data_IF_048009521296
#
_entry.id   IF_048009521296
#
_cell.length_a   1.000
_cell.length_b   1.000
_cell.length_c   1.000
_cell.angle_alpha   90.00
_cell.angle_beta   90.00
_cell.angle_gamma   90.00
#
_symmetry.space_group_name_H-M   'P 1'
#
loop_
_entity.id
_entity.type
_entity.pdbx_description
1 polymer ?
#
# COMPACT_ATOMS: atom_id res chain seq x y z
N UNK A 1 33.95 58.37 2.37
CA UNK A 1 34.53 57.18 2.84
C UNK A 1 34.83 56.15 1.86
N UNK A 2 36.34 55.61 1.85
CA UNK A 2 37.15 54.35 1.60
C UNK A 2 36.77 53.66 0.54
N UNK A 3 37.96 54.23 0.06
CA UNK A 3 38.48 52.66 -0.85
C UNK A 3 38.31 51.77 -0.83
N UNK A 4 38.14 50.75 -1.69
CA UNK A 4 39.12 49.58 -1.92
C UNK A 4 39.12 48.39 -3.22
N UNK A 5 40.16 48.15 -3.57
CA UNK A 5 40.83 47.64 -5.06
C UNK A 5 40.01 46.77 -5.65
N UNK A 6 39.78 46.45 -6.75
CA UNK A 6 40.34 45.56 -7.98
C UNK A 6 40.43 43.60 -8.03
N UNK A 7 40.03 43.61 -9.52
CA UNK A 7 40.45 42.33 -9.68
C UNK A 7 39.89 41.36 -10.31
N UNK A 8 38.77 41.08 -11.27
CA UNK A 8 39.58 39.90 -12.42
C UNK A 8 38.36 39.00 -13.07
N UNK A 9 38.22 38.66 -14.16
CA UNK A 9 39.10 38.14 -15.47
C UNK A 9 38.31 37.45 -16.15
N UNK A 10 37.98 37.77 -16.67
CA UNK A 10 37.65 37.67 -18.60
C UNK A 10 36.68 36.54 -18.83
N UNK A 11 37.09 35.51 -20.01
CA UNK A 11 35.16 35.16 -20.45
C UNK A 11 35.11 34.04 -20.95
N UNK A 12 33.78 33.56 -21.11
CA UNK A 12 33.90 32.04 -21.74
C UNK A 12 32.98 32.26 -22.76
N UNK A 13 32.54 32.28 -23.63
CA UNK A 13 31.70 32.60 -25.06
C UNK A 13 31.56 30.66 -25.20
N UNK A 14 30.24 30.21 -25.74
CA UNK A 14 30.00 29.14 -26.47
C UNK A 14 28.67 29.14 -26.76
N UNK A 15 28.54 29.51 -28.30
CA UNK A 15 28.64 29.38 -29.39
C UNK A 15 28.32 28.10 -30.03
N UNK A 16 27.02 28.09 -30.24
CA UNK A 16 26.38 27.61 -31.49
C UNK A 16 26.56 25.73 -31.61
N UNK A 17 25.91 25.17 -32.66
CA UNK A 17 25.21 25.28 -33.47
C UNK A 17 23.50 24.81 -33.28
N UNK A 18 22.62 25.36 -34.27
CA UNK A 18 21.37 24.41 -34.92
C UNK A 18 22.61 23.29 -36.21
N UNK A 19 21.50 21.68 -35.69
CA UNK A 19 21.71 21.37 -37.16
C UNK A 19 20.56 20.16 -37.04
N UNK A 20 19.16 21.05 -37.71
CA UNK A 20 18.84 20.78 -39.28
C UNK A 20 19.27 19.24 -39.84
N UNK A 21 18.01 18.53 -39.83
CA UNK A 21 17.46 17.64 -40.22
C UNK A 21 18.46 17.23 -41.54
N UNK A 22 18.56 15.56 -41.92
CA UNK A 22 18.62 14.91 -43.37
C UNK A 22 18.75 13.48 -42.67
N UNK A 23 18.18 12.71 -43.59
CA UNK A 23 18.14 11.56 -43.90
C UNK A 23 19.32 11.20 -45.06
N UNK A 24 19.77 9.67 -44.69
CA UNK A 24 19.94 9.15 -46.13
C UNK A 24 21.25 8.01 -45.44
N UNK A 25 20.79 6.38 -45.89
CA UNK A 25 21.09 5.69 -45.77
C UNK A 25 21.74 4.74 -47.30
N UNK A 26 22.74 3.98 -47.69
CA UNK A 26 22.46 2.85 -47.67
C UNK A 26 24.25 2.79 -47.27
N UNK A 27 24.54 1.19 -47.33
CA UNK A 27 25.05 0.27 -47.97
C UNK A 27 25.82 -0.78 -47.34
N UNK A 28 25.21 -1.80 -46.35
CA UNK A 28 25.43 -3.38 -46.02
C UNK A 28 25.09 -4.17 -47.28
N UNK A 29 26.04 -4.61 -47.96
CA UNK A 29 26.09 -5.70 -48.96
C UNK A 29 25.53 -6.78 -48.48
N UNK A 30 24.40 -7.53 -49.60
CA UNK A 30 23.97 -9.15 -49.40
C UNK A 30 23.47 -9.37 -48.32
N UNK A 31 22.14 -10.28 -47.97
CA UNK A 31 20.94 -10.64 -49.16
C UNK A 31 20.05 -10.57 -48.54
N UNK A 32 18.97 -9.91 -49.37
CA UNK A 32 17.38 -10.98 -49.63
C UNK A 32 16.37 -10.90 -47.79
N UNK A 33 15.67 -10.92 -47.71
CA UNK A 33 14.38 -10.74 -48.20
C UNK A 33 13.32 -9.99 -47.41
N UNK A 34 12.54 -9.30 -47.73
CA UNK A 34 10.87 -8.27 -47.04
C UNK A 34 11.18 -8.81 -45.27
N UNK A 35 10.69 -7.77 -44.99
CA UNK A 35 9.44 -7.67 -44.38
C UNK A 35 7.89 -8.89 -44.40
N UNK A 36 7.75 -9.45 -43.60
CA UNK A 36 6.79 -10.06 -43.14
C UNK A 36 6.48 -10.00 -41.62
N UNK A 37 5.60 -9.63 -40.99
CA UNK A 37 5.24 -10.21 -39.48
C UNK A 37 4.65 -11.61 -39.58
N UNK A 38 5.01 -11.58 -37.95
CA UNK A 38 3.76 -12.87 -37.47
C UNK A 38 4.20 -14.18 -37.76
N UNK A 39 4.72 -15.07 -36.76
CA UNK A 39 5.16 -16.76 -36.54
C UNK A 39 5.55 -16.53 -35.08
N UNK A 40 4.86 -16.24 -33.97
CA UNK A 40 3.84 -16.79 -32.70
C UNK A 40 4.67 -18.10 -32.83
N UNK A 41 5.08 -18.88 -31.83
CA UNK A 41 5.10 -20.06 -31.59
C UNK A 41 5.24 -20.55 -30.45
N UNK A 42 4.87 -20.42 -29.23
CA UNK A 42 4.26 -21.52 -28.36
C UNK A 42 4.90 -22.05 -27.15
N UNK A 43 5.72 -21.72 -26.62
CA UNK A 43 5.89 -21.99 -25.30
C UNK A 43 4.76 -22.02 -24.21
N UNK A 44 4.20 -23.55 -24.38
CA UNK A 44 3.00 -23.24 -23.43
C UNK A 44 2.85 -22.99 -22.15
N UNK A 45 2.58 -22.05 -21.85
CA UNK A 45 2.51 -21.84 -20.18
C UNK A 45 0.71 -22.49 -19.62
N UNK A 46 0.99 -23.93 -19.32
CA UNK A 46 0.03 -24.30 -18.51
C UNK A 46 -0.05 -23.25 -17.48
N UNK A 47 -1.47 -22.37 -17.47
CA UNK A 47 -1.71 -21.64 -16.44
C UNK A 47 -3.01 -23.01 -15.36
N UNK A 48 -2.34 -23.68 -14.80
CA UNK A 48 -3.46 -24.04 -13.82
C UNK A 48 -4.25 -22.84 -13.13
N UNK A 49 -5.06 -22.39 -13.40
CA UNK A 49 -6.02 -21.47 -12.74
C UNK A 49 -6.72 -22.19 -11.97
N UNK A 50 -6.47 -22.88 -10.99
CA UNK A 50 -7.72 -23.29 -9.78
C UNK A 50 -8.20 -22.22 -9.16
N UNK A 51 -8.82 -20.96 -9.87
CA UNK A 51 -9.61 -20.04 -8.76
C UNK A 51 -10.81 -20.99 -8.38
N UNK A 52 -10.94 -21.61 -7.35
CA UNK A 52 -11.53 -22.10 -6.57
C UNK A 52 -12.01 -21.51 -5.05
N UNK A 53 -12.76 -20.72 -4.66
CA UNK A 53 -12.44 -19.92 -3.30
C UNK A 53 -13.05 -18.43 -3.40
N UNK A 54 -14.04 -17.79 -2.46
CA UNK A 54 -14.22 -16.45 -2.71
C UNK A 54 -13.22 -15.91 -1.39
N UNK A 55 -12.59 -15.33 -1.62
CA UNK A 55 -11.03 -14.72 -1.24
C UNK A 55 -11.96 -14.01 0.21
N UNK A 56 -11.61 -15.11 1.43
CA UNK A 56 -11.23 -14.66 2.46
C UNK A 56 -10.54 -13.51 2.82
N UNK A 57 -10.71 -12.38 3.61
CA UNK A 57 -9.93 -11.49 4.22
C UNK A 57 -8.55 -11.68 4.45
N UNK A 58 -7.99 -11.50 4.20
CA UNK A 58 -6.38 -12.08 5.16
C UNK A 58 -6.35 -11.84 6.26
N UNK A 59 -6.11 -12.58 7.05
CA UNK A 59 -6.39 -12.72 8.62
C UNK A 59 -5.63 -11.25 9.00
N UNK A 60 -6.44 -10.34 10.55
CA UNK A 60 -6.13 -9.10 10.61
C UNK A 60 -4.38 -8.86 11.17
N UNK A 61 -3.95 -10.26 11.83
CA UNK A 61 -2.22 -9.94 11.65
C UNK A 61 -1.73 -9.41 10.86
N UNK A 62 -2.02 -10.35 9.37
CA UNK A 62 -1.16 -10.01 8.20
C UNK A 62 -1.85 -8.55 7.71
N UNK A 63 -2.85 -7.95 8.05
CA UNK A 63 -3.20 -7.15 7.35
C UNK A 63 -2.64 -5.76 8.09
N UNK A 64 -2.32 -5.79 9.53
CA UNK A 64 -2.30 -4.32 10.29
C UNK A 64 -0.74 -5.02 11.18
N UNK A 65 -0.13 -5.97 10.88
CA UNK A 65 1.28 -6.43 10.98
C UNK A 65 1.81 -5.56 12.66
N UNK A 66 3.01 -4.56 12.63
CA UNK A 66 2.95 -4.05 13.72
C UNK A 66 1.80 -3.57 14.82
N UNK A 67 0.95 -2.78 14.25
CA UNK A 67 -0.36 -1.85 14.63
C UNK A 67 -1.38 -3.24 15.21
N UNK A 68 -1.28 -4.48 14.82
CA UNK A 68 -2.07 -5.39 15.33
C UNK A 68 -1.77 -5.46 16.99
N UNK A 69 0.19 -5.77 16.99
CA UNK A 69 0.65 -6.31 18.23
C UNK A 69 0.72 -5.01 19.43
N UNK A 70 0.76 -3.39 18.53
CA UNK A 70 0.78 -2.69 19.71
C UNK A 70 -0.77 -2.64 20.44
N UNK A 71 -1.83 -2.70 19.54
CA UNK A 71 -3.24 -2.28 19.89
C UNK A 71 -3.41 -3.64 21.20
N UNK A 72 -2.72 -4.69 20.48
CA UNK A 72 -3.06 -5.96 21.79
C UNK A 72 -2.52 -5.43 23.22
N UNK A 73 -1.28 -5.20 23.21
CA UNK A 73 -0.23 -4.90 24.25
C UNK A 73 -0.84 -3.78 24.85
N UNK A 74 -1.24 -3.31 24.18
CA UNK A 74 -1.71 -1.83 25.13
C UNK A 74 -3.27 -1.87 25.65
N UNK A 75 -3.89 -3.23 25.89
CA UNK A 75 -4.92 -3.36 26.06
C UNK A 75 -6.00 -2.26 25.67
N UNK A 76 -6.17 -1.51 24.70
CA UNK A 76 -7.07 -0.35 24.07
C UNK A 76 -8.49 -0.71 24.36
N UNK A 77 -9.02 -2.19 24.42
CA UNK A 77 -10.24 -2.88 24.20
C UNK A 77 -10.34 -3.50 25.64
N UNK A 78 -11.40 -3.17 25.98
CA UNK A 78 -11.70 -4.50 27.82
C UNK A 78 -11.85 -5.66 27.22
N UNK A 79 -12.10 -6.06 25.47
CA UNK A 79 -11.76 -7.27 25.58
C UNK A 79 -10.79 -7.33 24.12
N UNK A 80 -10.30 -8.04 24.04
CA UNK A 80 -9.10 -8.50 22.92
C UNK A 80 -9.65 -9.17 21.72
N UNK A 81 -11.11 -9.39 21.68
CA UNK A 81 -11.65 -9.43 20.05
C UNK A 81 -12.20 -8.37 19.64
N UNK A 82 -12.22 -7.48 20.74
CA UNK A 82 -13.01 -6.36 19.93
C UNK A 82 -12.14 -5.74 18.79
N UNK A 83 -11.36 -5.59 18.72
CA UNK A 83 -10.13 -4.96 17.72
C UNK A 83 -10.93 -6.05 16.03
N UNK A 84 -10.42 -7.21 16.78
CA UNK A 84 -10.74 -8.34 15.48
C UNK A 84 -11.73 -8.04 14.99
N UNK A 85 -12.85 -7.77 15.54
CA UNK A 85 -14.28 -7.27 15.14
C UNK A 85 -14.56 -5.92 14.67
N UNK A 86 -13.77 -5.25 14.98
CA UNK A 86 -13.98 -3.30 14.43
C UNK A 86 -13.66 -3.47 13.28
N UNK A 87 -14.66 -2.75 12.66
CA UNK A 87 -14.67 -2.10 11.14
C UNK A 87 -13.90 -1.29 10.77
N UNK A 88 -12.59 -0.72 10.19
CA UNK A 88 -12.14 0.04 9.67
C UNK A 88 -12.60 1.51 9.12
N UNK A 89 -12.41 2.64 9.24
CA UNK A 89 -13.02 3.30 8.53
C UNK A 89 -12.57 3.93 7.67
N UNK A 90 -11.03 3.44 7.08
CA UNK A 90 -10.29 3.74 5.64
C UNK A 90 -9.93 2.36 5.28
N UNK A 91 -8.93 2.58 4.26
CA UNK A 91 -8.35 0.97 3.55
C UNK A 91 -7.27 1.12 4.66
N UNK A 92 -7.21 -0.36 5.35
CA UNK A 92 -6.49 -0.70 6.12
C UNK A 92 -4.48 -0.42 5.36
N UNK A 93 -4.23 -0.87 4.51
CA UNK A 93 -2.60 -0.48 4.23
C UNK A 93 -2.76 1.38 4.27
N UNK A 94 -3.44 1.93 4.11
CA UNK A 94 -3.28 3.60 4.70
C UNK A 94 -3.40 4.31 6.07
N UNK A 95 -4.52 3.02 6.65
CA UNK A 95 -4.44 3.20 7.92
C UNK A 95 -2.74 2.95 8.63
N UNK A 96 -2.19 1.65 8.37
CA UNK A 96 -1.02 1.30 8.75
C UNK A 96 0.31 2.28 8.18
N UNK A 97 -0.02 2.83 7.09
CA UNK A 97 0.91 3.61 6.90
C UNK A 97 0.88 5.43 7.48
N UNK A 98 -0.38 5.45 8.17
CA UNK A 98 -0.49 6.79 8.96
C UNK A 98 -0.18 5.95 10.14
N UNK A 99 -0.44 5.31 11.08
CA UNK A 99 0.17 4.93 11.80
C UNK A 99 1.64 4.74 11.99
N UNK A 100 2.56 4.42 11.14
CA UNK A 100 3.91 4.06 10.80
C UNK A 100 4.77 5.81 10.89
N UNK A 101 4.08 6.56 10.24
CA UNK A 101 4.21 8.18 10.45
C UNK A 101 4.06 8.83 11.52
N UNK A 102 3.02 8.52 12.28
CA UNK A 102 2.39 9.05 13.72
C UNK A 102 3.19 8.51 14.50
N UNK A 103 3.18 7.07 14.58
CA UNK A 103 3.81 6.43 16.09
C UNK A 103 4.87 6.89 16.75
N UNK A 104 6.10 7.49 15.88
CA UNK A 104 7.48 8.41 16.57
C UNK A 104 7.13 9.93 16.96
N UNK A 105 6.05 10.29 16.27
CA UNK A 105 5.69 11.64 16.72
C UNK A 105 5.43 12.04 18.47
N UNK A 106 5.82 13.29 19.37
CA UNK A 106 5.72 13.60 20.39
C UNK A 106 3.98 13.68 20.70
N UNK A 107 3.82 13.09 21.69
CA UNK A 107 2.21 13.15 21.96
C UNK A 107 1.28 11.95 21.41
N UNK A 108 1.78 11.35 20.70
CA UNK A 108 1.18 10.56 19.71
C UNK A 108 0.45 9.00 20.89
N UNK A 109 -1.00 9.19 20.84
CA UNK A 109 -1.81 8.32 21.48
C UNK A 109 -2.10 7.04 20.62
N UNK A 110 -1.90 5.51 21.19
CA UNK A 110 -2.09 4.71 20.49
C UNK A 110 -3.89 4.65 20.58
N UNK A 111 -4.11 4.85 21.55
CA UNK A 111 -5.99 4.66 22.26
C UNK A 111 -6.65 5.36 21.19
N UNK A 112 -6.43 7.06 20.73
CA UNK A 112 -6.84 7.64 20.22
C UNK A 112 -6.73 7.89 18.62
N UNK A 113 -5.64 7.09 18.37
CA UNK A 113 -5.36 6.93 17.13
C UNK A 113 -6.43 5.45 16.59
N UNK A 114 -6.67 4.51 17.27
CA UNK A 114 -7.31 3.38 16.77
C UNK A 114 -8.86 3.57 17.06
N UNK A 115 -9.68 4.77 18.19
CA UNK A 115 -10.27 5.39 18.18
C UNK A 115 -10.96 5.77 16.92
N UNK A 116 -10.08 6.61 16.49
CA UNK A 116 -10.51 7.36 15.31
C UNK A 116 -10.96 6.41 13.71
N UNK A 117 -9.65 5.74 13.22
CA UNK A 117 -9.58 4.75 12.38
C UNK A 117 -10.60 3.23 12.45
N UNK A 118 -11.32 3.44 13.86
CA UNK A 118 -12.07 2.02 13.75
C UNK A 118 -13.31 2.17 14.41
N UNK A 119 -14.42 1.81 14.22
CA UNK A 119 -15.24 1.48 14.82
C UNK A 119 -15.54 0.00 15.50
N UNK A 120 -16.08 0.22 16.94
CA UNK A 120 -15.91 -1.40 17.05
C UNK A 120 -17.44 -1.48 17.19
N UNK A 121 -18.05 -3.41 17.30
CA UNK A 121 -19.15 -3.66 16.83
C UNK A 121 -19.51 -3.05 18.05
N UNK A 122 -20.96 -2.92 17.74
CA UNK A 122 -22.35 -2.90 18.56
C UNK A 122 -23.00 -4.17 19.52
N UNK A 123 -22.61 -4.54 20.68
CA UNK A 123 -22.64 -5.84 21.09
C UNK A 123 -24.14 -5.54 21.81
N UNK A 124 -25.05 -6.80 20.48
CA UNK A 124 -26.07 -6.43 21.24
C UNK A 124 -26.57 -7.02 22.77
N UNK A 125 -27.23 -6.04 23.52
CA UNK A 125 -27.72 -6.39 25.03
C UNK A 125 -28.55 -7.75 24.87
N UNK A 126 -28.10 -9.03 25.06
CA UNK A 126 -29.05 -10.18 25.14
C UNK A 126 -29.45 -9.93 26.45
N UNK A 127 -30.53 -9.49 27.21
CA UNK A 127 -31.34 -9.65 27.94
C UNK A 127 -32.12 -10.93 28.12
N UNK A 128 -31.87 -12.16 28.71
CA UNK A 128 -32.46 -13.39 28.68
C UNK A 128 -33.73 -12.80 29.35
N UNK A 129 -34.89 -13.39 28.79
CA UNK A 129 -36.05 -13.43 29.41
C UNK A 129 -35.81 -14.35 30.32
N UNK A 130 -36.75 -13.48 31.59
CA UNK A 130 -36.30 -13.93 33.09
C UNK A 130 -36.85 -15.93 33.32
N UNK A 131 -37.46 -16.91 32.14
CA UNK A 131 -38.10 -17.58 32.93
C UNK A 131 -38.00 -19.03 31.93
N UNK A 132 -36.61 -18.82 31.11
CA UNK A 132 -35.75 -19.86 30.57
C UNK A 132 -35.20 -20.77 31.96
N UNK A 133 -35.31 -21.59 32.46
CA UNK A 133 -34.83 -22.70 32.72
C UNK A 133 -33.55 -24.09 31.72
N UNK A 134 -32.33 -23.88 31.93
CA UNK A 134 -31.95 -25.10 31.55
C UNK A 134 -32.53 -26.17 31.62
N UNK A 135 -32.77 -26.59 32.33
CA UNK A 135 -33.53 -28.05 32.26
C UNK A 135 -34.54 -28.50 31.20
N UNK A 136 -35.04 -27.67 30.44
CA UNK A 136 -36.27 -28.27 29.27
C UNK A 136 -35.42 -28.49 27.93
N UNK A 137 -34.07 -29.33 28.02
CA UNK A 137 -33.89 -29.68 26.85
C UNK A 137 -32.85 -31.07 27.08
N UNK A 138 -33.17 -31.63 27.77
CA UNK A 138 -32.89 -33.07 28.33
C UNK A 138 -33.28 -34.19 26.74
N UNK A 139 -32.29 -34.49 26.07
CA UNK A 139 -32.81 -35.25 24.80
C UNK A 139 -33.31 -36.92 25.43
#
# INVERSE_FOLDING_TARGET
MRSIHCAGRAPGVSSQPFFCAARLKPLHRAAAVSSVALLISLSSVCRADTQVGGTLPPAPDKLYGELFVAVQTAQIYPDQKTFVDATPNADPAAIVQLYQQQKNNPGFSLASFVNQYFTPPSEPVITPPANQTLRDRSF
#
